data_IF_295247011401
#
_entry.id   IF_295247011401
#
_cell.length_a   1.000
_cell.length_b   1.000
_cell.length_c   1.000
_cell.angle_alpha   90.00
_cell.angle_beta   90.00
_cell.angle_gamma   90.00
#
_symmetry.space_group_name_H-M   'P 1'
#
loop_
_entity.id
_entity.type
_entity.pdbx_description
1 polymer ?
#
# COMPACT_ATOMS: atom_id res chain seq x y z
N UNK A 1 44.97 12.71 -78.23
CA UNK A 1 43.63 12.62 -77.58
C UNK A 1 43.98 11.94 -76.45
N UNK A 2 42.55 12.57 -75.60
CA UNK A 2 42.96 12.09 -74.12
C UNK A 2 42.11 10.82 -73.89
N UNK A 3 42.13 10.10 -72.85
CA UNK A 3 41.63 9.45 -71.93
C UNK A 3 42.00 9.65 -70.42
N UNK A 4 41.77 10.66 -69.18
CA UNK A 4 42.15 10.23 -68.34
C UNK A 4 41.02 9.10 -67.40
N UNK A 5 42.03 8.10 -66.78
CA UNK A 5 41.67 7.36 -65.69
C UNK A 5 40.80 7.56 -64.77
N UNK A 6 39.76 7.77 -64.76
CA UNK A 6 38.73 8.34 -63.43
C UNK A 6 38.06 6.96 -62.55
N UNK A 7 39.45 6.41 -61.79
CA UNK A 7 38.29 5.62 -60.78
C UNK A 7 39.32 4.98 -59.39
N UNK A 8 39.88 5.99 -58.92
CA UNK A 8 40.79 5.77 -57.94
C UNK A 8 40.22 6.27 -56.38
N UNK A 9 39.48 6.99 -56.36
CA UNK A 9 39.15 7.92 -55.31
C UNK A 9 38.08 7.95 -54.47
N UNK A 10 37.23 6.97 -55.19
CA UNK A 10 35.62 7.08 -54.51
C UNK A 10 35.76 6.43 -53.12
N UNK A 11 36.77 5.18 -53.13
CA UNK A 11 36.86 4.26 -52.24
C UNK A 11 37.51 4.69 -50.65
N UNK A 12 37.93 5.61 -50.21
CA UNK A 12 38.73 5.90 -49.12
C UNK A 12 38.05 6.82 -48.86
N UNK A 13 36.72 7.35 -49.03
CA UNK A 13 35.72 8.16 -48.48
C UNK A 13 34.71 7.48 -47.43
N UNK A 14 34.50 6.30 -47.67
CA UNK A 14 33.53 5.62 -47.51
C UNK A 14 33.77 4.86 -46.10
N UNK A 15 35.32 4.01 -46.64
CA UNK A 15 35.92 3.48 -45.38
C UNK A 15 36.33 4.23 -43.78
N UNK A 16 36.60 5.26 -44.11
CA UNK A 16 36.81 6.41 -42.93
C UNK A 16 35.85 6.24 -41.81
N UNK A 17 34.46 6.96 -42.93
CA UNK A 17 33.33 7.24 -42.47
C UNK A 17 32.64 5.97 -41.80
N UNK A 18 32.60 4.76 -42.45
CA UNK A 18 32.10 3.44 -41.82
C UNK A 18 33.05 3.29 -40.55
N UNK A 19 34.32 3.59 -40.66
CA UNK A 19 34.98 3.38 -39.42
C UNK A 19 34.79 4.03 -37.94
N UNK A 20 34.51 5.15 -38.38
CA UNK A 20 34.53 5.88 -37.28
C UNK A 20 33.05 5.58 -36.93
N UNK A 21 32.19 5.69 -37.41
CA UNK A 21 30.86 5.43 -37.01
C UNK A 21 30.50 4.38 -36.27
N UNK A 22 31.16 3.20 -36.43
CA UNK A 22 31.59 2.15 -35.47
C UNK A 22 32.18 2.37 -34.28
N UNK A 23 33.16 3.21 -34.58
CA UNK A 23 33.85 3.36 -33.10
C UNK A 23 33.30 4.30 -31.82
N UNK A 24 32.13 5.05 -32.64
CA UNK A 24 31.29 5.84 -31.76
C UNK A 24 30.20 4.78 -31.35
N UNK A 25 29.82 4.23 -31.89
CA UNK A 25 28.52 3.25 -31.24
C UNK A 25 28.85 1.84 -30.47
N UNK A 26 30.61 1.39 -30.85
CA UNK A 26 30.85 0.85 -29.67
C UNK A 26 31.44 1.23 -28.44
N UNK A 27 31.62 2.51 -28.66
CA UNK A 27 31.89 3.60 -27.51
C UNK A 27 30.75 4.02 -26.81
N UNK A 28 29.31 3.84 -27.36
CA UNK A 28 28.27 4.07 -26.60
C UNK A 28 27.57 2.81 -26.28
N UNK A 29 28.00 1.91 -26.37
CA UNK A 29 27.57 0.16 -25.63
C UNK A 29 28.28 0.12 -24.79
N UNK A 30 29.59 0.39 -24.63
CA UNK A 30 30.55 0.23 -23.53
C UNK A 30 30.34 1.02 -22.49
N UNK A 31 30.17 2.29 -22.73
CA UNK A 31 29.54 3.33 -22.11
C UNK A 31 27.93 3.07 -21.15
N UNK A 32 27.35 2.68 -22.07
CA UNK A 32 26.01 1.94 -21.57
C UNK A 32 26.38 0.89 -20.65
N UNK A 33 27.04 -0.04 -20.96
CA UNK A 33 27.20 -1.54 -20.13
C UNK A 33 27.85 -0.94 -18.65
N UNK A 34 29.26 -0.05 -18.71
CA UNK A 34 29.98 0.54 -18.09
C UNK A 34 28.72 1.08 -16.95
N UNK A 35 27.31 2.00 -17.19
CA UNK A 35 26.77 2.91 -16.42
C UNK A 35 25.64 1.74 -15.69
N UNK A 36 25.57 0.79 -16.45
CA UNK A 36 24.61 -0.34 -15.70
C UNK A 36 24.86 -1.07 -14.95
N UNK A 37 26.74 -2.02 -15.13
CA UNK A 37 27.70 -1.88 -14.10
C UNK A 37 27.79 -1.25 -12.89
N UNK A 38 27.89 -0.05 -12.77
CA UNK A 38 27.75 1.06 -12.13
C UNK A 38 26.69 1.19 -11.05
N UNK A 39 25.58 1.11 -12.08
CA UNK A 39 24.37 1.55 -10.97
C UNK A 39 23.81 0.31 -10.54
N UNK A 40 24.24 -1.38 -10.46
CA UNK A 40 24.08 -2.20 -10.23
C UNK A 40 25.02 -2.70 -9.25
N UNK A 41 26.15 -2.17 -9.52
CA UNK A 41 27.24 -2.55 -7.74
C UNK A 41 26.62 -0.72 -7.02
N UNK A 42 26.37 0.27 -7.41
CA UNK A 42 26.13 0.94 -6.27
C UNK A 42 24.80 0.36 -5.68
N UNK A 43 23.76 0.06 -6.26
CA UNK A 43 22.43 -0.36 -5.59
C UNK A 43 22.69 -1.55 -4.80
N UNK A 44 23.31 -2.42 -5.35
CA UNK A 44 24.21 -3.12 -3.90
C UNK A 44 25.06 -2.85 -2.73
N UNK A 45 25.98 -1.86 -2.98
CA UNK A 45 26.53 -1.36 -2.21
C UNK A 45 25.60 -0.32 -1.04
N UNK A 46 24.41 0.12 -1.60
CA UNK A 46 23.38 0.82 -0.67
C UNK A 46 22.58 0.01 0.16
N UNK A 47 22.02 -1.01 -0.43
CA UNK A 47 21.56 -2.20 0.16
C UNK A 47 22.21 -2.87 1.28
N UNK A 48 23.37 -2.96 1.56
CA UNK A 48 24.18 -3.66 2.25
C UNK A 48 24.61 -2.36 2.90
N UNK A 49 24.84 -1.35 2.84
CA UNK A 49 24.80 -0.16 4.00
C UNK A 49 23.36 -0.16 4.96
N UNK A 50 21.98 -0.02 4.15
CA UNK A 50 20.58 -0.21 4.77
C UNK A 50 20.73 -1.47 5.64
N UNK A 51 20.99 -2.81 4.65
CA UNK A 51 21.26 -3.80 5.99
C UNK A 51 21.72 -3.38 6.96
N UNK A 52 23.02 -2.84 7.34
CA UNK A 52 23.88 -3.09 8.11
C UNK A 52 22.89 -1.98 9.74
N UNK A 53 22.51 -0.57 8.63
CA UNK A 53 21.72 -0.04 9.67
C UNK A 53 20.76 -1.07 10.64
N UNK A 54 20.39 -1.58 9.84
CA UNK A 54 18.84 -2.42 10.46
C UNK A 54 19.32 -3.62 11.66
N UNK A 55 20.99 -4.48 11.34
CA UNK A 55 21.44 -5.14 12.62
C UNK A 55 22.18 -4.25 13.51
N UNK A 56 22.11 -3.15 13.65
CA UNK A 56 22.71 -2.24 15.12
C UNK A 56 21.55 -2.11 16.38
N UNK A 57 20.12 -3.26 16.41
CA UNK A 57 19.24 -2.52 17.52
C UNK A 57 19.14 -4.11 18.22
N UNK A 58 19.67 -5.00 18.24
CA UNK A 58 19.37 -6.09 18.71
C UNK A 58 20.68 -6.02 20.38
N UNK A 59 20.00 -5.71 21.31
CA UNK A 59 20.30 -5.87 22.18
C UNK A 59 21.25 -7.52 22.87
N UNK A 60 22.33 -7.62 22.43
CA UNK A 60 22.47 -9.00 23.54
C UNK A 60 21.80 -9.76 24.49
N UNK A 61 20.68 -10.35 24.30
CA UNK A 61 19.74 -10.67 25.63
C UNK A 61 20.14 -12.41 25.82
N UNK A 62 21.30 -12.16 26.98
CA UNK A 62 22.05 -13.58 27.12
C UNK A 62 20.29 -14.49 27.88
N UNK A 63 20.42 -15.23 26.77
CA UNK A 63 19.27 -16.59 27.71
C UNK A 63 19.42 -16.91 28.89
N UNK A 64 18.77 -16.69 29.79
CA UNK A 64 18.45 -17.55 30.87
C UNK A 64 17.11 -18.24 30.64
N UNK A 65 17.63 -19.39 30.07
CA UNK A 65 16.62 -20.79 30.04
C UNK A 65 15.77 -20.36 31.33
N UNK A 66 14.41 -20.00 31.57
CA UNK A 66 13.10 -20.40 32.26
C UNK A 66 12.09 -19.28 31.95
N UNK A 67 11.43 -19.61 30.96
CA UNK A 67 9.68 -19.33 30.93
C UNK A 67 8.88 -19.53 29.86
N UNK A 68 8.02 -20.78 29.60
CA UNK A 68 7.21 -21.17 28.55
C UNK A 68 5.97 -20.42 28.15
N UNK A 69 6.29 -19.65 27.11
CA UNK A 69 5.19 -18.70 26.28
C UNK A 69 5.91 -18.09 25.16
N UNK A 70 6.45 -18.77 24.27
CA UNK A 70 6.93 -18.17 22.71
C UNK A 70 5.96 -18.02 22.27
N UNK A 71 4.73 -16.58 22.38
CA UNK A 71 4.10 -15.88 21.32
C UNK A 71 5.37 -16.00 20.00
N UNK A 72 4.91 -16.95 19.38
CA UNK A 72 6.07 -16.49 17.75
C UNK A 72 6.75 -14.81 18.15
N UNK A 73 7.82 -14.52 17.86
CA UNK A 73 8.38 -13.39 17.40
C UNK A 73 7.60 -13.21 16.30
N UNK A 74 6.75 -11.81 16.62
CA UNK A 74 6.26 -10.95 15.60
C UNK A 74 7.13 -10.89 14.78
N UNK A 75 6.66 -10.97 13.43
CA UNK A 75 7.90 -10.64 12.48
C UNK A 75 7.60 -9.30 11.87
N UNK A 76 8.31 -8.15 11.46
CA UNK A 76 8.12 -7.00 11.36
C UNK A 76 7.31 -6.29 10.37
N UNK A 77 6.74 -7.38 9.85
CA UNK A 77 4.99 -6.92 8.81
C UNK A 77 4.11 -7.57 9.89
N UNK A 78 4.21 -8.36 10.93
CA UNK A 78 3.04 -8.51 11.60
C UNK A 78 2.89 -7.29 12.69
N UNK A 79 3.61 -6.61 13.11
CA UNK A 79 3.85 -5.61 14.09
C UNK A 79 3.67 -4.25 13.56
N UNK A 80 3.87 -4.15 12.15
CA UNK A 80 3.53 -3.09 11.58
C UNK A 80 1.81 -2.82 11.22
N UNK A 81 1.30 -4.31 10.68
CA UNK A 81 0.53 -4.29 10.23
C UNK A 81 -0.78 -4.18 11.62
N UNK A 82 -0.57 -4.57 12.57
CA UNK A 82 -1.15 -4.26 14.07
C UNK A 82 -0.94 -2.97 14.28
N UNK A 83 0.31 -1.86 13.99
CA UNK A 83 0.55 -0.65 14.47
C UNK A 83 -0.72 0.13 13.70
N UNK A 84 -0.96 -0.29 11.80
CA UNK A 84 -2.27 -0.01 11.53
C UNK A 84 -3.52 0.11 12.12
N UNK A 85 -3.75 -0.92 12.26
CA UNK A 85 -4.82 -1.11 13.38
C UNK A 85 -5.24 -0.67 14.43
N UNK A 86 -4.48 -0.15 14.82
CA UNK A 86 -4.48 0.60 16.15
C UNK A 86 -5.49 1.70 16.28
N UNK A 87 -6.41 2.10 16.86
CA UNK A 87 -7.00 3.38 16.79
C UNK A 87 -6.60 4.37 18.18
N UNK A 88 -6.14 5.67 16.95
CA UNK A 88 -5.60 6.86 17.77
C UNK A 88 -6.88 7.58 18.49
N UNK A 89 -7.47 7.37 19.51
CA UNK A 89 -7.95 7.98 20.42
C UNK A 89 -8.28 7.94 21.99
N UNK A 90 -8.53 8.84 22.85
CA UNK A 90 -8.32 9.00 24.20
C UNK A 90 -10.27 8.44 24.55
N UNK A 91 -10.00 7.98 25.73
CA UNK A 91 -11.06 7.46 26.69
C UNK A 91 -12.23 8.60 26.32
N UNK A 92 -12.53 10.02 26.32
CA UNK A 92 -13.12 10.97 26.19
C UNK A 92 -13.36 11.22 24.73
N UNK A 93 -12.79 11.04 23.73
CA UNK A 93 -13.55 10.98 22.39
C UNK A 93 -13.57 9.62 21.76
N UNK A 94 -13.49 8.75 22.78
CA UNK A 94 -13.95 7.51 22.24
C UNK A 94 -15.29 7.15 22.64
N UNK A 95 -15.41 7.81 23.51
CA UNK A 95 -17.49 8.11 24.01
C UNK A 95 -17.77 9.05 23.56
N UNK A 96 -17.53 10.10 22.67
CA UNK A 96 -18.09 11.17 22.63
C UNK A 96 -18.14 10.63 21.34
N UNK A 97 -17.67 9.50 20.13
CA UNK A 97 -18.49 9.22 19.14
C UNK A 97 -19.08 7.70 19.46
N UNK A 98 -19.05 7.34 20.70
CA UNK A 98 -19.98 6.08 21.02
C UNK A 98 -21.40 6.65 21.01
N UNK A 99 -21.38 7.99 21.13
CA UNK A 99 -22.78 8.88 21.12
C UNK A 99 -23.71 8.80 20.15
N UNK A 100 -22.96 8.79 18.82
CA UNK A 100 -23.31 8.27 17.28
C UNK A 100 -23.76 7.10 16.81
N UNK A 101 -23.10 5.92 17.94
CA UNK A 101 -23.48 4.56 17.30
C UNK A 101 -25.15 4.03 17.44
N UNK A 102 -26.10 4.46 17.92
CA UNK A 102 -27.75 4.32 17.92
C UNK A 102 -28.35 4.98 16.41
N UNK A 103 -27.69 6.20 16.17
CA UNK A 103 -27.82 6.96 15.17
C UNK A 103 -27.51 6.19 13.82
N UNK A 104 -26.09 5.91 13.85
CA UNK A 104 -25.56 4.81 12.42
C UNK A 104 -26.51 3.18 12.82
N UNK A 105 -26.59 2.52 13.51
CA UNK A 105 -27.42 1.60 14.15
C UNK A 105 -28.63 2.01 13.19
N UNK A 106 -29.60 2.45 13.63
CA UNK A 106 -30.97 2.52 13.23
C UNK A 106 -31.14 3.36 11.49
N UNK A 107 -29.94 3.74 11.11
CA UNK A 107 -29.93 4.18 9.60
C UNK A 107 -29.83 2.53 8.84
N UNK A 108 -28.51 1.92 9.36
CA UNK A 108 -28.40 0.84 8.55
C UNK A 108 -29.29 -0.56 9.23
N UNK A 109 -29.87 -0.55 10.24
CA UNK A 109 -31.08 -1.45 10.41
C UNK A 109 -31.98 -2.41 9.20
N UNK A 110 -32.42 -1.26 8.36
CA UNK A 110 -33.56 -1.45 7.54
C UNK A 110 -32.27 -1.70 6.45
N UNK A 111 -31.58 -1.88 5.80
CA UNK A 111 -30.37 -2.67 4.91
C UNK A 111 -30.00 -4.03 5.18
N UNK A 112 -30.12 -4.09 6.89
CA UNK A 112 -30.08 -5.27 7.48
C UNK A 112 -31.65 -6.38 7.32
N UNK A 113 -31.98 -5.96 6.35
CA UNK A 113 -33.05 -7.40 6.17
C UNK A 113 -33.52 -8.46 6.05
N UNK A 114 -32.61 -9.41 5.95
CA UNK A 114 -32.22 -10.94 5.49
C UNK A 114 -31.60 -10.95 4.55
N UNK A 115 -31.69 -10.11 3.29
CA UNK A 115 -31.59 -10.20 1.98
C UNK A 115 -29.62 -9.69 1.69
N UNK A 116 -29.65 -10.12 0.75
CA UNK A 116 -27.83 -9.77 0.78
C UNK A 116 -27.87 -8.42 0.51
N UNK A 117 -27.02 -7.68 1.57
CA UNK A 117 -26.59 -6.63 1.54
C UNK A 117 -25.54 -5.82 0.24
N UNK A 118 -26.20 -4.48 -0.23
CA UNK A 118 -25.64 -3.94 -1.49
C UNK A 118 -24.70 -2.38 -0.79
N UNK A 119 -23.35 -2.11 -1.26
CA UNK A 119 -22.36 -1.34 -0.81
C UNK A 119 -23.23 -0.07 -1.15
N UNK A 120 -23.60 0.29 -2.04
CA UNK A 120 -24.63 1.30 -2.80
C UNK A 120 -25.67 1.83 -1.95
N UNK A 121 -26.57 0.63 -1.37
CA UNK A 121 -27.62 0.63 -0.41
C UNK A 121 -27.10 1.04 0.99
N UNK A 122 -26.16 0.84 1.20
CA UNK A 122 -25.79 1.24 3.02
C UNK A 122 -24.69 2.65 2.43
N UNK A 123 -24.08 2.78 1.83
CA UNK A 123 -23.91 4.40 1.50
C UNK A 123 -25.11 5.24 1.57
N UNK A 124 -26.31 4.76 0.43
CA UNK A 124 -27.37 5.68 0.25
C UNK A 124 -27.97 5.92 1.80
N UNK A 125 -28.13 4.90 2.67
CA UNK A 125 -28.81 4.69 3.84
C UNK A 125 -27.94 6.13 4.87
N UNK A 126 -26.92 5.80 5.04
CA UNK A 126 -25.99 6.97 5.88
C UNK A 126 -25.78 7.89 5.52
N UNK A 127 -26.08 8.48 4.16
CA UNK A 127 -26.43 9.86 3.43
C UNK A 127 -27.60 10.43 3.97
N UNK A 128 -28.40 9.22 3.80
CA UNK A 128 -30.42 9.64 4.25
C UNK A 128 -30.43 9.75 5.47
N UNK A 129 -29.67 9.34 6.55
CA UNK A 129 -29.54 9.92 7.98
C UNK A 129 -28.51 11.13 8.28
N UNK A 130 -28.05 11.83 7.21
CA UNK A 130 -27.10 13.38 7.36
C UNK A 130 -25.22 12.70 7.62
N UNK A 131 -24.83 11.61 7.33
CA UNK A 131 -23.35 11.41 7.53
C UNK A 131 -22.72 12.09 6.25
N UNK A 132 -21.68 12.57 6.70
CA UNK A 132 -21.31 13.13 5.46
C UNK A 132 -19.81 12.67 4.63
N UNK A 133 -19.12 11.54 5.89
CA UNK A 133 -17.94 11.18 5.86
C UNK A 133 -18.39 9.52 5.89
N UNK A 134 -18.86 9.03 4.55
CA UNK A 134 -18.79 7.77 5.11
C UNK A 134 -17.72 6.91 4.47
N UNK A 135 -17.41 5.34 4.62
CA UNK A 135 -16.78 4.93 4.11
C UNK A 135 -17.39 3.44 4.23
N UNK A 136 -17.35 2.94 3.23
CA UNK A 136 -17.73 1.29 2.57
C UNK A 136 -17.12 0.41 1.88
N UNK A 137 -16.51 -0.34 2.40
CA UNK A 137 -16.45 -1.33 1.64
C UNK A 137 -16.81 -2.81 1.72
N UNK A 138 -17.25 -3.10 0.22
CA UNK A 138 -17.94 -4.27 -0.12
C UNK A 138 -17.21 -5.13 -0.79
N UNK A 139 -16.14 -5.24 -0.92
CA UNK A 139 -14.97 -6.07 -1.83
C UNK A 139 -13.95 -6.28 -0.83
N UNK A 140 -13.59 -7.48 -1.83
CA UNK A 140 -12.13 -8.23 -1.13
C UNK A 140 -11.12 -7.42 -1.39
N UNK A 141 -10.46 -8.06 -1.32
CA UNK A 141 -8.34 -7.52 -1.92
C UNK A 141 -8.69 -7.76 -3.25
N UNK A 142 -9.32 -9.18 -3.96
CA UNK A 142 -9.30 -9.35 -5.07
C UNK A 142 -10.26 -8.99 -5.91
N UNK A 143 -11.05 -7.94 -5.45
CA UNK A 143 -12.16 -7.52 -6.38
C UNK A 143 -13.30 -7.85 -6.03
N UNK A 144 -14.09 -8.83 -5.35
CA UNK A 144 -15.10 -9.75 -5.52
C UNK A 144 -15.87 -9.52 -4.42
N UNK A 145 -17.21 -9.28 -4.70
CA UNK A 145 -18.56 -8.80 -3.55
C UNK A 145 -18.38 -9.34 -2.64
N UNK A 146 -18.15 -8.62 -1.66
CA UNK A 146 -18.46 -10.02 0.09
C UNK A 146 -19.55 -9.56 0.72
N UNK A 147 -20.18 -10.86 0.88
CA UNK A 147 -21.64 -10.75 1.30
C UNK A 147 -22.17 -10.03 2.95
N UNK A 148 -20.69 -9.26 3.60
CA UNK A 148 -20.59 -8.88 4.75
C UNK A 148 -19.80 -7.07 4.25
N UNK A 149 -20.72 -6.03 4.08
CA UNK A 149 -20.05 -4.99 3.85
C UNK A 149 -19.36 -4.56 4.94
N UNK A 150 -18.33 -4.13 5.18
CA UNK A 150 -17.62 -2.77 6.16
C UNK A 150 -17.97 -1.66 6.13
N UNK A 151 -18.36 -0.88 7.16
CA UNK A 151 -18.76 0.58 7.30
C UNK A 151 -18.08 1.24 8.46
N UNK A 152 -17.74 2.64 8.04
CA UNK A 152 -17.08 3.84 8.64
C UNK A 152 -17.56 4.82 8.16
N UNK A 153 -18.05 5.59 9.58
CA UNK A 153 -18.60 6.41 9.50
C UNK A 153 -17.55 7.65 10.30
N UNK A 154 -17.14 8.72 9.95
CA UNK A 154 -16.42 10.19 10.65
C UNK A 154 -17.67 10.48 11.68
N UNK A 155 -17.41 10.99 12.85
CA UNK A 155 -18.17 11.60 13.58
C UNK A 155 -17.85 12.31 14.59
N UNK A 156 -17.97 13.56 15.25
CA UNK A 156 -17.70 14.17 16.58
C UNK A 156 -16.87 12.79 17.30
N UNK A 157 -15.77 13.54 17.79
CA UNK A 157 -15.06 12.27 18.60
C UNK A 157 -14.34 11.14 18.02
N UNK A 158 -14.20 10.60 16.91
CA UNK A 158 -13.88 9.95 15.94
C UNK A 158 -14.54 9.45 15.05
N UNK A 159 -14.44 7.86 15.38
CA UNK A 159 -15.35 7.12 13.86
C UNK A 159 -16.29 5.90 14.62
N UNK A 160 -17.55 5.91 13.82
CA UNK A 160 -18.13 4.37 14.17
C UNK A 160 -17.78 3.70 13.18
N UNK A 161 -17.14 2.49 13.29
CA UNK A 161 -17.10 1.48 12.11
C UNK A 161 -17.92 0.15 12.78
N UNK A 162 -17.80 -1.09 11.89
CA UNK A 162 -18.09 -1.86 11.77
C UNK A 162 -18.31 -2.73 10.70
N UNK A 163 -19.52 -3.56 10.69
CA UNK A 163 -20.15 -4.67 9.20
C UNK A 163 -21.65 -4.67 9.51
N UNK A 164 -22.14 -4.90 8.57
CA UNK A 164 -23.19 -4.89 8.18
C UNK A 164 -23.52 -5.78 7.14
N UNK A 165 -24.33 -7.11 7.38
CA UNK A 165 -24.79 -8.51 7.19
C UNK A 165 -26.04 -8.63 6.99
N UNK A 166 -26.28 -9.39 6.17
CA UNK A 166 -27.90 -9.71 5.77
C UNK A 166 -29.02 -9.55 6.84
N UNK A 167 -28.62 -10.20 8.35
CA UNK A 167 -29.21 -9.90 9.46
C UNK A 167 -28.81 -9.78 10.47
N UNK A 168 -27.79 -8.96 10.63
CA UNK A 168 -27.14 -8.26 12.03
C UNK A 168 -26.65 -7.01 11.06
N UNK A 169 -26.65 -6.09 12.11
CA UNK A 169 -25.19 -4.85 12.01
C UNK A 169 -24.76 -4.85 13.19
N UNK A 170 -23.28 -5.03 13.21
CA UNK A 170 -22.19 -4.78 14.66
C UNK A 170 -21.58 -3.64 14.23
N UNK A 171 -21.62 -2.53 15.42
CA UNK A 171 -20.99 -1.60 15.40
C UNK A 171 -20.06 -1.39 16.69
N UNK A 172 -18.42 -0.64 16.44
CA UNK A 172 -18.51 0.01 17.35
C UNK A 172 -17.88 1.13 17.39
N UNK A 173 -17.46 2.06 18.53
CA UNK A 173 -16.73 3.73 18.14
C UNK A 173 -15.29 3.60 19.03
N UNK A 174 -14.88 4.11 18.67
CA UNK A 174 -13.67 4.91 18.97
C UNK A 174 -12.51 5.89 17.78
N UNK A 175 -11.45 6.25 18.03
CA UNK A 175 -10.89 6.95 17.35
C UNK A 175 -10.50 6.38 16.07
N UNK A 176 -10.04 7.41 15.24
CA UNK A 176 -9.46 7.00 13.89
C UNK A 176 -8.49 5.90 13.40
N UNK A 177 -8.07 5.12 12.91
CA UNK A 177 -7.16 3.87 12.21
C UNK A 177 -5.86 5.33 12.01
N UNK A 178 -4.52 4.45 11.64
CA UNK A 178 -3.08 4.94 11.61
C UNK A 178 -3.45 6.26 10.53
N UNK A 179 -3.82 5.92 9.55
CA UNK A 179 -4.24 6.75 7.94
C UNK A 179 -4.81 7.99 8.49
N UNK A 180 -5.97 7.80 9.53
CA UNK A 180 -7.06 8.82 9.56
C UNK A 180 -8.37 8.54 9.21
N UNK A 181 -8.77 7.07 8.59
CA UNK A 181 -9.81 6.76 8.12
C UNK A 181 -10.53 5.83 9.35
N UNK A 182 -12.03 5.49 9.27
CA UNK A 182 -12.90 4.97 10.13
C UNK A 182 -12.43 3.12 9.65
N UNK A 183 -12.36 2.79 8.13
CA UNK A 183 -12.07 1.34 8.16
C UNK A 183 -10.50 1.23 7.91
N UNK A 184 -10.01 0.23 7.87
CA UNK A 184 -9.17 -0.81 7.30
C UNK A 184 -9.14 -0.48 5.71
N UNK A 185 -7.92 -0.30 4.86
CA UNK A 185 -7.84 -1.17 3.72
C UNK A 185 -7.92 -2.14 3.58
N UNK A 186 -8.78 -2.98 2.29
CA UNK A 186 -8.77 -4.34 2.14
C UNK A 186 -7.46 -5.27 1.81
N UNK A 187 -6.84 -5.26 3.05
CA UNK A 187 -5.53 -6.09 2.96
C UNK A 187 -5.35 -7.23 1.75
N UNK A 188 -4.42 -6.84 0.58
CA UNK A 188 -3.99 -7.71 -0.62
C UNK A 188 -3.73 -9.41 0.47
#
# INVERSE_FOLDING_TARGET
MATPDLDDTRTDGTSRLGSAVVGVVVGLVIFACVGVVGYFLFVGVAMERWAESYDASEPEVTATAEDTTAVGQETGLDASNEAYRQRTGTPETDAEAALAVPAVQAALDPVADGSAVDGDEVSAALVAAGFENVQVVDRNAFGDVVPVVGVGVAVPGGCVYGAVAPDAVTLDAGGPIADGGCLEMPSH
#
